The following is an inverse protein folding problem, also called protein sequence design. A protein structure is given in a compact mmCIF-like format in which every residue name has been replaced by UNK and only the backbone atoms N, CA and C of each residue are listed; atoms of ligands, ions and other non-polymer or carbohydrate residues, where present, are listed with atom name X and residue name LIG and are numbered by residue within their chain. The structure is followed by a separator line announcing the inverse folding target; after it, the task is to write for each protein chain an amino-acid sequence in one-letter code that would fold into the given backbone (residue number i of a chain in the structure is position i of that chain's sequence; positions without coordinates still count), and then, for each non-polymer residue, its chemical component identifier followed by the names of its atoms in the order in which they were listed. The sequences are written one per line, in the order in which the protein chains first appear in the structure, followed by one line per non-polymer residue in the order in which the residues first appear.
data_IF_158447481299
#
_entry.id   IF_158447481299
#
_cell.length_a   1.000
_cell.length_b   1.000
_cell.length_c   1.000
_cell.angle_alpha   90.00
_cell.angle_beta   90.00
_cell.angle_gamma   90.00
#
_symmetry.space_group_name_H-M   'P 1'
#
loop_
_entity.id
_entity.type
_entity.pdbx_description
1 polymer ?
#
# COMPACT_ATOMS: atom_id res chain seq x y z
N UNK A 1 16.77 -7.20 -28.01
CA UNK A 1 17.98 -7.90 -27.49
C UNK A 1 18.39 -6.92 -26.54
N UNK A 2 17.95 -6.86 -25.64
CA UNK A 2 17.83 -6.22 -24.23
C UNK A 2 18.97 -6.56 -23.49
N UNK A 3 20.55 -6.11 -23.88
CA UNK A 3 21.69 -6.59 -22.97
C UNK A 3 21.38 -6.27 -21.62
N UNK A 4 21.63 -7.63 -20.47
CA UNK A 4 21.44 -7.32 -19.11
C UNK A 4 23.01 -6.10 -18.57
N UNK A 5 22.36 -5.03 -18.36
CA UNK A 5 23.02 -4.13 -17.38
C UNK A 5 23.15 -4.01 -16.13
N UNK A 6 23.97 -4.41 -15.39
CA UNK A 6 24.31 -4.71 -13.59
C UNK A 6 24.04 -3.03 -13.31
N UNK A 7 24.64 -2.56 -14.38
CA UNK A 7 23.91 -1.29 -13.56
C UNK A 7 22.66 -0.57 -13.21
N UNK A 8 21.87 -1.23 -14.27
CA UNK A 8 19.77 -1.34 -14.28
C UNK A 8 19.17 -1.79 -13.18
N UNK A 9 20.04 -3.03 -12.50
CA UNK A 9 19.92 -4.24 -11.73
C UNK A 9 19.85 -3.07 -9.93
N UNK A 10 20.86 -2.82 -10.09
CA UNK A 10 21.29 -1.70 -8.88
C UNK A 10 20.79 -0.57 -8.94
N UNK A 11 20.29 0.08 -9.93
CA UNK A 11 19.60 1.28 -9.94
C UNK A 11 18.36 0.84 -9.58
N UNK A 12 17.45 0.18 -9.71
CA UNK A 12 16.09 -0.51 -9.52
C UNK A 12 16.21 -1.22 -8.45
N UNK A 13 17.10 -1.76 -7.71
CA UNK A 13 17.17 -2.31 -6.54
C UNK A 13 17.10 -0.83 -5.50
N UNK A 14 17.89 -0.04 -5.67
CA UNK A 14 18.50 1.16 -4.81
C UNK A 14 16.93 2.13 -4.80
N UNK A 15 16.38 2.35 -5.93
CA UNK A 15 15.38 2.63 -6.00
C UNK A 15 13.69 2.26 -5.29
N UNK A 16 13.89 1.15 -5.36
CA UNK A 16 12.98 0.31 -4.79
C UNK A 16 13.23 0.17 -3.26
N UNK A 17 14.33 0.15 -2.29
CA UNK A 17 14.56 0.58 -1.23
C UNK A 17 14.52 1.87 -0.78
N UNK A 18 14.71 3.26 -1.65
CA UNK A 18 14.47 4.19 -1.19
C UNK A 18 12.64 4.25 -1.22
N UNK A 19 12.13 3.94 -2.41
CA UNK A 19 10.75 3.69 -2.32
C UNK A 19 9.96 3.26 -0.68
N UNK A 20 10.56 1.94 -0.54
CA UNK A 20 10.58 1.39 1.31
C UNK A 20 10.68 2.33 1.83
N UNK A 21 11.69 2.93 1.98
CA UNK A 21 12.15 3.65 3.17
C UNK A 21 11.00 5.00 3.44
N UNK A 22 10.71 6.05 2.07
CA UNK A 22 9.72 6.42 2.11
C UNK A 22 8.61 6.01 2.83
N UNK A 23 8.00 5.17 2.36
CA UNK A 23 6.79 4.11 2.96
C UNK A 23 6.75 3.76 4.21
N UNK A 24 7.95 3.76 4.69
CA UNK A 24 8.16 3.30 6.56
C UNK A 24 8.07 4.68 6.81
N UNK A 25 8.52 5.92 6.28
CA UNK A 25 8.51 7.13 7.29
C UNK A 25 7.01 7.35 7.09
N UNK A 26 6.25 7.19 6.14
CA UNK A 26 4.75 7.10 6.17
C UNK A 26 4.24 6.38 6.80
N UNK A 27 4.69 5.48 7.11
CA UNK A 27 4.03 5.08 7.99
C UNK A 27 3.63 5.24 9.02
N UNK A 28 5.18 5.75 9.82
CA UNK A 28 5.56 5.74 10.93
C UNK A 28 4.92 7.35 11.65
N UNK A 29 4.71 8.15 10.65
CA UNK A 29 3.91 9.25 10.56
C UNK A 29 2.19 8.64 10.80
N UNK A 30 1.97 8.10 9.68
CA UNK A 30 0.56 8.09 9.97
C UNK A 30 -0.04 6.87 11.43
N UNK A 31 0.65 6.21 11.74
CA UNK A 31 0.50 5.38 12.85
C UNK A 31 1.10 6.60 14.66
N UNK A 32 1.55 7.77 14.08
CA UNK A 32 1.70 8.57 15.56
C UNK A 32 0.04 9.46 15.17
N UNK A 33 -0.17 9.98 13.75
CA UNK A 33 -1.48 10.79 13.89
C UNK A 33 -2.69 9.78 13.95
N UNK A 34 -2.44 8.22 13.94
CA UNK A 34 -3.60 7.44 14.23
C UNK A 34 -4.19 7.56 15.31
N UNK A 35 -2.64 7.41 16.44
CA UNK A 35 -2.63 7.27 17.76
C UNK A 35 -3.97 8.63 18.49
N UNK A 36 -3.43 9.77 17.87
CA UNK A 36 -3.98 10.61 18.05
C UNK A 36 -5.50 10.80 17.67
N UNK A 37 -5.77 10.29 16.44
CA UNK A 37 -7.13 10.13 15.92
C UNK A 37 -7.91 9.26 17.23
N UNK A 38 -7.47 8.27 17.03
CA UNK A 38 -7.98 7.37 17.95
C UNK A 38 -8.80 8.15 19.20
N UNK A 39 -7.79 8.37 20.23
CA UNK A 39 -7.82 9.22 21.52
C UNK A 39 -8.90 9.89 21.44
N UNK A 40 -8.62 11.00 20.33
CA UNK A 40 -9.81 12.11 20.12
C UNK A 40 -11.13 11.44 19.98
N UNK A 41 -11.30 10.29 19.03
CA UNK A 41 -12.64 9.86 18.63
C UNK A 41 -13.35 9.31 19.53
N UNK A 42 -12.42 8.31 20.49
CA UNK A 42 -12.59 7.64 22.14
C UNK A 42 -13.09 8.52 22.82
N UNK A 43 -12.49 9.54 23.00
CA UNK A 43 -13.74 10.83 23.96
C UNK A 43 -14.92 11.00 23.55
N UNK A 44 -14.86 11.51 22.33
CA UNK A 44 -15.83 12.01 21.30
C UNK A 44 -17.28 10.94 21.63
N UNK A 45 -16.79 9.71 21.45
CA UNK A 45 -18.42 8.22 21.52
C UNK A 45 -17.86 8.54 22.93
N UNK A 46 -17.53 8.58 24.20
CA UNK A 46 -17.35 8.30 25.44
C UNK A 46 -18.27 9.80 25.80
N UNK A 47 -18.17 10.77 25.21
CA UNK A 47 -19.06 12.13 25.48
C UNK A 47 -20.48 11.83 25.43
N UNK A 48 -20.32 11.02 23.91
CA UNK A 48 -22.10 10.98 23.46
C UNK A 48 -22.22 9.88 24.01
N UNK A 49 -22.30 8.42 24.67
CA UNK A 49 -22.15 7.75 25.07
C UNK A 49 -22.81 7.76 26.84
N UNK A 50 -22.33 9.10 27.47
CA UNK A 50 -22.51 9.61 28.42
C UNK A 50 -23.64 10.49 28.93
N UNK A 51 -23.79 11.61 27.38
CA UNK A 51 -25.06 12.84 27.13
C UNK A 51 -25.18 12.47 25.88
N UNK A 52 -26.42 11.74 25.63
CA UNK A 52 -26.63 11.09 24.10
C UNK A 52 -27.75 12.81 23.53
N UNK A 53 -27.92 13.40 24.43
CA UNK A 53 -28.36 14.65 23.62
C UNK A 53 -27.22 15.59 23.44
N UNK A 54 -26.12 15.68 23.86
CA UNK A 54 -25.12 16.53 23.75
C UNK A 54 -23.76 16.20 22.67
N UNK A 55 -24.22 14.88 22.15
CA UNK A 55 -23.35 14.28 21.51
C UNK A 55 -22.25 14.96 20.12
N UNK A 56 -21.31 14.82 19.88
CA UNK A 56 -20.75 15.52 18.35
C UNK A 56 -21.05 14.53 17.59
N UNK A 57 -22.28 14.29 16.97
CA UNK A 57 -22.74 13.64 16.24
C UNK A 57 -22.63 13.89 14.56
N UNK A 58 -21.90 15.18 14.30
CA UNK A 58 -21.03 15.83 12.84
C UNK A 58 -19.75 14.77 12.77
N UNK A 59 -19.09 14.56 13.91
CA UNK A 59 -18.11 13.95 13.66
C UNK A 59 -18.16 12.68 13.75
N UNK A 60 -18.70 11.73 14.56
CA UNK A 60 -19.43 10.72 14.37
C UNK A 60 -19.67 9.95 13.44
N UNK A 61 -20.54 10.57 12.72
CA UNK A 61 -20.70 10.56 11.30
C UNK A 61 -19.80 10.50 10.12
N UNK A 62 -18.69 11.32 10.43
CA UNK A 62 -17.82 11.24 9.31
C UNK A 62 -16.98 9.88 9.52
N UNK A 63 -17.18 9.27 10.97
CA UNK A 63 -15.69 8.59 10.68
C UNK A 63 -15.36 7.20 10.12
N UNK A 64 -16.80 6.59 9.59
CA UNK A 64 -17.13 5.43 8.80
C UNK A 64 -16.65 5.62 7.51
N UNK A 65 -17.61 6.81 6.98
CA UNK A 65 -17.01 7.02 5.30
C UNK A 65 -15.60 7.23 5.26
N UNK A 66 -15.00 8.50 5.91
CA UNK A 66 -13.39 8.44 5.86
C UNK A 66 -12.94 7.57 5.85
N UNK A 67 -12.80 6.06 6.55
CA UNK A 67 -12.10 5.07 6.37
C UNK A 67 -12.48 4.79 5.29
N UNK A 68 -13.71 4.13 4.73
CA UNK A 68 -13.83 3.77 3.28
C UNK A 68 -13.40 4.45 2.26
N UNK A 69 -13.76 5.74 2.24
CA UNK A 69 -13.33 6.22 1.30
C UNK A 69 -11.73 6.09 1.20
N UNK A 70 -10.84 6.54 1.90
CA UNK A 70 -9.43 5.95 2.09
C UNK A 70 -8.83 5.10 1.56
N UNK A 71 -9.80 3.86 1.94
CA UNK A 71 -9.25 2.46 1.63
C UNK A 71 -9.58 2.02 0.19
N UNK A 72 -11.14 2.50 -0.19
CA UNK A 72 -11.27 2.74 -1.25
C UNK A 72 -10.41 3.03 -2.46
N UNK A 73 -9.81 4.26 -2.21
CA UNK A 73 -8.63 5.41 -3.10
C UNK A 73 -7.79 3.88 -2.94
N UNK A 74 -6.67 3.73 -2.01
CA UNK A 74 -5.90 2.73 -1.37
C UNK A 74 -6.17 1.63 -2.85
N UNK A 75 -7.14 1.08 -2.39
CA UNK A 75 -7.36 -0.56 -3.31
C UNK A 75 -7.39 -0.08 -4.89
N UNK A 76 -7.88 1.07 -5.31
CA UNK A 76 -8.06 1.77 -6.46
C UNK A 76 -6.54 2.34 -7.43
N UNK A 77 -6.10 3.03 -6.54
CA UNK A 77 -4.15 3.57 -6.57
C UNK A 77 -3.84 1.95 -6.85
N UNK A 78 -3.77 0.79 -5.88
CA UNK A 78 -3.04 -0.48 -6.43
C UNK A 78 -3.47 -2.00 -7.41
N UNK A 79 -4.11 -1.46 -7.72
CA UNK A 79 -5.52 -1.87 -8.71
C UNK A 79 -4.16 -2.53 -9.38
N UNK A 80 -4.28 -1.48 -10.87
CA UNK A 80 -3.67 -2.20 -11.63
C UNK A 80 -2.34 -2.76 -11.63
N UNK A 81 -1.48 -1.89 -10.50
CA UNK A 81 -0.04 -2.71 -10.14
C UNK A 81 -0.41 -4.51 -9.65
N UNK A 82 -1.61 -4.86 -9.08
CA UNK A 82 -2.08 -5.99 -8.21
C UNK A 82 -2.39 -6.87 -9.62
N UNK A 83 -3.43 -6.70 -10.41
CA UNK A 83 -3.69 -7.07 -11.71
C UNK A 83 -2.48 -7.18 -12.53
N UNK A 84 -1.24 -6.41 -12.76
CA UNK A 84 -0.09 -6.98 -13.90
C UNK A 84 0.83 -8.05 -12.48
N UNK A 85 0.59 -7.66 -11.46
CA UNK A 85 1.12 -8.63 -10.83
C UNK A 85 0.58 -10.23 -10.91
N UNK A 86 -0.79 -10.79 -10.74
CA UNK A 86 -1.42 -11.55 -10.76
C UNK A 86 -1.28 -11.87 -12.42
N UNK A 87 -1.21 -11.41 -13.12
CA UNK A 87 -0.73 -11.85 -15.08
C UNK A 87 0.94 -12.42 -14.86
N UNK A 88 1.34 -12.05 -14.27
CA UNK A 88 2.83 -12.28 -14.71
C UNK A 88 2.81 -13.73 -13.83
N UNK A 89 2.26 -13.74 -12.63
CA UNK A 89 2.36 -15.10 -11.97
C UNK A 89 1.76 -16.27 -12.25
N UNK A 90 0.72 -16.28 -13.09
CA UNK A 90 0.12 -16.88 -13.97
C UNK A 90 0.81 -17.38 -15.05
N UNK A 91 1.91 -16.11 -16.27
CA UNK A 91 2.64 -16.50 -17.03
C UNK A 91 3.70 -17.51 -16.34
N UNK A 92 4.01 -16.97 -14.92
CA UNK A 92 5.39 -17.65 -14.78
C UNK A 92 4.57 -19.30 -14.36
N UNK A 93 3.77 -19.32 -14.13
CA UNK A 93 3.07 -21.00 -13.42
C UNK A 93 3.03 -22.02 -14.91
N UNK A 94 2.33 -21.05 -16.00
CA UNK A 94 2.24 -21.60 -16.80
C UNK A 94 3.54 -22.14 -17.63
N UNK A 95 4.66 -20.96 -17.35
CA UNK A 95 5.99 -21.76 -17.93
C UNK A 95 6.46 -22.52 -17.31
N UNK A 96 6.71 -22.41 -16.04
CA UNK A 96 7.34 -23.90 -15.31
C UNK A 96 6.36 -24.65 -14.97
N UNK A 97 5.17 -25.09 -15.15
CA UNK A 97 4.37 -25.98 -15.72
C UNK A 97 4.40 -26.86 -16.94
N UNK A 98 5.20 -26.31 -18.04
CA UNK A 98 5.70 -26.67 -19.39
C UNK A 98 7.16 -27.42 -19.20
N UNK A 99 7.85 -26.61 -18.30
CA UNK A 99 8.97 -27.14 -18.21
C UNK A 99 8.97 -28.75 -17.79
N UNK A 100 8.35 -28.25 -16.49
CA UNK A 100 8.08 -29.84 -16.00
C UNK A 100 7.38 -30.94 -16.42
N UNK A 101 5.93 -30.56 -17.25
CA UNK A 101 5.37 -31.67 -17.87
C UNK A 101 6.40 -32.34 -19.28
N UNK A 102 7.44 -31.52 -19.71
CA UNK A 102 8.24 -31.63 -20.86
C UNK A 102 9.65 -32.30 -20.02
N UNK A 103 9.47 -32.70 -18.39
CA UNK A 103 10.66 -33.25 -17.59
C UNK A 103 12.18 -33.32 -17.90
N UNK A 104 11.89 -31.49 -18.24
CA UNK A 104 13.50 -30.81 -18.79
C UNK A 104 13.84 -29.90 -17.87
N UNK A 105 15.30 -29.88 -17.61
CA UNK A 105 15.57 -28.34 -17.01
C UNK A 105 15.33 -27.19 -17.85
N UNK A 106 15.10 -26.03 -17.41
CA UNK A 106 15.20 -24.61 -18.22
C UNK A 106 16.02 -24.30 -18.77
N UNK A 107 15.55 -24.06 -20.03
CA UNK A 107 16.80 -23.46 -20.76
C UNK A 107 17.08 -21.66 -20.31
N UNK A 108 18.11 -21.76 -20.68
CA UNK A 108 19.13 -20.38 -20.65
C UNK A 108 17.96 -18.99 -20.96
N UNK A 109 17.40 -19.29 -21.68
CA UNK A 109 15.95 -18.38 -22.35
C UNK A 109 15.00 -18.35 -21.15
N UNK A 110 14.54 -19.14 -21.08
CA UNK A 110 13.31 -19.38 -20.18
C UNK A 110 13.63 -19.30 -18.79
N UNK A 111 14.83 -19.30 -18.32
CA UNK A 111 15.46 -19.17 -17.31
C UNK A 111 15.72 -17.60 -16.55
N UNK A 112 16.36 -16.99 -17.91
CA UNK A 112 16.27 -15.57 -18.13
C UNK A 112 14.77 -14.69 -18.23
N UNK A 113 13.87 -15.21 -18.83
CA UNK A 113 12.27 -14.80 -18.44
C UNK A 113 11.94 -14.65 -17.33
N UNK A 114 11.82 -16.35 -16.79
CA UNK A 114 11.33 -16.43 -15.37
C UNK A 114 12.11 -15.10 -14.34
N UNK A 115 13.60 -14.81 -14.58
CA UNK A 115 14.24 -14.49 -13.38
C UNK A 115 13.90 -12.33 -13.68
N UNK A 116 13.50 -12.15 -15.30
CA UNK A 116 13.27 -10.99 -15.27
C UNK A 116 11.54 -10.30 -15.27
N UNK A 117 10.87 -11.41 -15.01
CA UNK A 117 9.46 -11.29 -14.65
C UNK A 117 9.41 -11.62 -13.03
N UNK A 118 10.02 -12.13 -12.46
CA UNK A 118 10.10 -12.07 -11.22
C UNK A 118 10.25 -10.88 -10.49
N UNK A 119 11.55 -9.93 -11.32
CA UNK A 119 11.85 -8.76 -10.64
C UNK A 119 11.32 -7.73 -10.73
N UNK A 120 10.37 -7.82 -12.15
CA UNK A 120 9.32 -6.53 -12.56
C UNK A 120 8.04 -6.24 -11.73
N UNK A 121 7.89 -8.17 -11.04
CA UNK A 121 6.71 -8.59 -10.09
C UNK A 121 7.20 -7.71 -8.60
N UNK A 122 8.21 -8.02 -8.27
CA UNK A 122 8.82 -7.49 -6.99
C UNK A 122 9.14 -5.53 -7.38
N UNK A 123 9.79 -5.24 -8.18
CA UNK A 123 9.59 -3.49 -8.22
C UNK A 123 7.87 -3.48 -8.18
N UNK A 124 6.66 -4.09 -9.02
CA UNK A 124 5.33 -3.54 -9.16
C UNK A 124 5.20 -3.48 -7.56
N UNK A 125 5.45 -4.61 -6.75
CA UNK A 125 4.58 -5.00 -5.67
C UNK A 125 5.32 -4.17 -4.37
N UNK A 126 6.19 -3.49 -4.57
CA UNK A 126 6.84 -2.31 -3.75
C UNK A 126 6.10 -1.04 -4.34
N UNK A 127 6.22 -0.57 -5.47
CA UNK A 127 5.39 0.24 -5.88
C UNK A 127 3.46 0.25 -5.41
N UNK A 128 3.10 -0.71 -5.63
CA UNK A 128 1.63 -1.13 -5.14
C UNK A 128 1.45 -0.97 -3.75
N UNK A 129 2.34 -1.59 -2.98
CA UNK A 129 2.26 -1.00 -1.36
C UNK A 129 2.50 0.51 -1.12
N UNK A 130 3.69 1.01 -1.57
CA UNK A 130 3.22 2.63 -1.76
C UNK A 130 2.13 3.33 -1.98
N UNK A 131 1.22 3.20 -3.30
CA UNK A 131 0.33 3.46 -3.89
C UNK A 131 -0.94 3.22 -2.59
N UNK A 132 -0.82 1.99 -1.87
CA UNK A 132 -1.71 1.34 -1.29
C UNK A 132 -2.17 2.75 0.02
N UNK A 133 -0.74 2.62 0.56
CA UNK A 133 -0.42 3.46 1.68
C UNK A 133 -0.74 4.67 1.80
N UNK A 134 -0.83 5.80 0.66
CA UNK A 134 -0.28 7.18 0.38
C UNK A 134 -1.88 7.86 0.60
N UNK A 135 -3.34 7.01 0.36
CA UNK A 135 -4.24 7.47 0.92
C UNK A 135 -4.84 7.25 1.97
N UNK A 136 -4.16 6.21 2.62
CA UNK A 136 -4.88 6.14 3.66
C UNK A 136 -3.97 6.82 4.92
N UNK A 137 -2.49 7.09 4.73
CA UNK A 137 -1.32 8.24 5.42
C UNK A 137 -2.23 9.31 4.97
N UNK A 138 -2.38 10.02 4.18
CA UNK A 138 -2.72 11.29 3.68
C UNK A 138 -4.12 11.40 4.38
N UNK A 139 -5.13 10.35 4.56
CA UNK A 139 -6.18 11.10 5.44
C UNK A 139 -6.16 10.45 6.92
N UNK A 140 -5.37 10.03 7.55
CA UNK A 140 -4.76 9.82 9.18
C UNK A 140 -4.02 10.96 9.78
N UNK A 141 -3.44 11.48 8.82
CA UNK A 141 -2.75 12.81 9.00
C UNK A 141 -3.30 13.80 8.60
N UNK A 142 -4.18 14.12 7.80
CA UNK A 142 -5.43 15.13 7.39
C UNK A 142 -6.10 15.49 8.91
N UNK A 143 -6.96 13.65 9.25
CA UNK A 143 -7.79 14.17 10.68
C UNK A 143 -6.89 14.61 11.88
N UNK A 144 -5.56 13.73 11.96
CA UNK A 144 -5.16 14.18 13.16
C UNK A 144 -5.16 15.99 13.31
N UNK A 145 -4.52 16.36 11.90
CA UNK A 145 -4.81 17.74 12.15
C UNK A 145 -5.79 18.69 12.03
N UNK A 146 -7.21 18.19 11.64
CA UNK A 146 -8.24 18.64 12.40
C UNK A 146 -8.80 18.65 13.69
N UNK A 147 -8.31 17.20 13.92
CA UNK A 147 -8.81 17.22 15.87
C UNK A 147 -8.08 18.14 16.51
N UNK A 148 -6.74 18.16 16.37
CA UNK A 148 -6.04 19.06 16.73
C UNK A 148 -6.46 20.30 16.86
N UNK A 149 -6.76 21.25 15.71
CA UNK A 149 -7.26 22.23 15.66
C UNK A 149 -8.67 22.55 16.54
N UNK A 150 -9.34 21.27 16.61
CA UNK A 150 -10.74 21.27 17.45
C UNK A 150 -10.50 21.41 18.90
N UNK A 151 -9.36 21.04 19.32
CA UNK A 151 -9.32 21.06 20.87
C UNK A 151 -8.54 22.45 21.31
N UNK A 152 -7.86 22.69 20.29
CA UNK A 152 -7.27 24.18 20.72
C UNK A 152 -8.32 25.65 20.82
N UNK A 153 -9.91 25.31 20.33
CA UNK A 153 -10.81 26.13 20.24
C UNK A 153 -11.87 25.61 21.60
#
# INVERSE_FOLDING_TARGET
MMKWNPFSLWTDMWTSGMELATAGLKYSEMMGASAHVIHSRCGSIAEAVRDPLQGDYAELSRMVPEKVDAFSRAGRAAFADLYAIQSDVLANWMLIGAIAAAVRLPTAVEADRLARRSSRMGARASAAAGKALAPVHRRATSNAKRLKRKKRI
#
